data_IF_851320021405
#
_entry.id   IF_851320021405
#
_cell.length_a   1.000
_cell.length_b   1.000
_cell.length_c   1.000
_cell.angle_alpha   90.00
_cell.angle_beta   90.00
_cell.angle_gamma   90.00
#
_symmetry.space_group_name_H-M   'P 1'
#
loop_
_entity.id
_entity.type
_entity.pdbx_description
1 polymer ?
#
# COMPACT_ATOMS: atom_id res chain seq x y z
N UNK A 1 -6.82 -8.20 -23.70
CA UNK A 1 -6.10 -6.87 -23.96
C UNK A 1 -6.49 -5.78 -22.89
N UNK A 2 -5.25 -5.04 -22.75
CA UNK A 2 -5.65 -4.46 -22.09
C UNK A 2 -5.81 -2.78 -22.21
N UNK A 3 -7.09 -2.64 -21.51
CA UNK A 3 -7.28 -1.06 -22.37
C UNK A 3 -6.65 -0.08 -21.91
N UNK A 4 -6.81 0.55 -23.10
CA UNK A 4 -6.01 2.13 -22.81
C UNK A 4 -7.03 2.76 -22.49
N UNK A 5 -6.54 3.75 -21.53
CA UNK A 5 -7.29 5.21 -20.66
C UNK A 5 -7.06 6.21 -21.69
N UNK A 6 -7.55 6.90 -22.13
CA UNK A 6 -7.37 8.02 -22.54
C UNK A 6 -7.28 8.92 -21.25
N UNK A 7 -6.13 9.73 -21.18
CA UNK A 7 -6.17 10.35 -19.99
C UNK A 7 -5.90 11.61 -20.13
N UNK A 8 -7.11 12.56 -19.13
CA UNK A 8 -7.19 13.81 -19.61
C UNK A 8 -6.93 14.43 -18.33
N UNK A 9 -6.74 12.98 -17.68
CA UNK A 9 -6.20 13.89 -15.81
C UNK A 9 -4.84 13.49 -15.65
N UNK A 10 -4.02 14.33 -15.64
CA UNK A 10 -2.65 14.10 -15.23
C UNK A 10 -2.11 13.72 -14.13
N UNK A 11 -2.85 13.96 -12.84
CA UNK A 11 -3.43 13.27 -11.70
C UNK A 11 -3.33 12.00 -11.47
N UNK A 12 -4.14 11.39 -12.05
CA UNK A 12 -4.41 10.34 -12.27
C UNK A 12 -3.41 9.41 -12.44
N UNK A 13 -3.32 8.33 -11.24
CA UNK A 13 -2.12 7.45 -11.08
C UNK A 13 -2.09 5.85 -11.93
N UNK A 14 -1.22 5.52 -12.08
CA UNK A 14 -1.37 4.43 -13.10
C UNK A 14 -1.39 3.21 -11.87
N UNK A 15 -1.64 1.94 -12.22
CA UNK A 15 -2.46 0.74 -11.14
C UNK A 15 -2.40 -0.05 -11.54
N UNK A 16 -1.95 -1.60 -11.59
CA UNK A 16 -1.98 -2.96 -11.54
C UNK A 16 -3.68 -3.08 -11.75
N UNK A 17 -4.07 -3.84 -12.43
CA UNK A 17 -5.51 -4.38 -12.65
C UNK A 17 -5.20 -5.42 -11.50
N UNK A 18 -6.00 -5.80 -10.99
CA UNK A 18 -6.26 -7.12 -10.05
C UNK A 18 -5.22 -8.31 -10.24
N UNK A 19 -6.13 -8.73 -12.16
CA UNK A 19 -5.24 -10.01 -12.57
C UNK A 19 -3.76 -9.82 -13.06
N UNK A 20 -3.32 -8.42 -12.77
CA UNK A 20 -2.11 -8.15 -12.83
C UNK A 20 -0.83 -8.75 -11.59
N UNK A 21 -1.94 -8.85 -10.49
CA UNK A 21 -1.18 -8.27 -8.90
C UNK A 21 -0.29 -9.82 -8.68
N UNK A 22 0.80 -9.97 -8.79
CA UNK A 22 2.15 -10.71 -8.46
C UNK A 22 2.23 -11.18 -6.91
N UNK A 23 2.02 -12.29 -7.01
CA UNK A 23 2.15 -12.45 -4.96
C UNK A 23 3.98 -12.37 -4.99
N UNK A 24 4.66 -12.92 -5.55
CA UNK A 24 6.40 -11.91 -5.33
C UNK A 24 6.60 -10.28 -5.30
N UNK A 25 5.65 -9.47 -6.06
CA UNK A 25 5.43 -8.25 -5.78
C UNK A 25 5.07 -7.79 -4.54
N UNK A 26 4.02 -8.68 -3.86
CA UNK A 26 3.28 -7.91 -2.92
C UNK A 26 4.36 -8.66 -1.89
N UNK A 27 5.32 -9.90 -1.70
CA UNK A 27 5.72 -9.82 -0.36
C UNK A 27 6.72 -9.07 -0.87
N UNK A 28 7.75 -8.43 -1.57
CA UNK A 28 8.69 -7.61 -1.89
C UNK A 28 8.47 -6.33 -1.44
N UNK A 29 7.34 -5.69 -1.66
CA UNK A 29 6.47 -4.75 -1.35
C UNK A 29 6.59 -4.23 0.58
N UNK A 30 6.00 -5.47 0.59
CA UNK A 30 6.27 -5.65 2.07
C UNK A 30 7.35 -6.43 3.18
N UNK A 31 8.48 -6.58 2.49
CA UNK A 31 9.73 -6.62 3.20
C UNK A 31 10.57 -5.43 3.73
N UNK A 32 10.05 -4.77 4.03
CA UNK A 32 10.57 -2.77 3.99
C UNK A 32 9.71 -2.58 5.48
N UNK A 33 10.61 -2.25 6.30
CA UNK A 33 9.90 -2.00 7.73
C UNK A 33 9.04 -0.66 7.53
N UNK A 34 9.31 0.37 6.46
CA UNK A 34 8.65 1.79 6.35
C UNK A 34 7.60 1.52 5.73
N UNK A 35 7.55 0.22 4.39
CA UNK A 35 6.37 0.34 3.96
C UNK A 35 5.15 -0.91 5.11
N UNK A 36 5.82 -2.17 5.37
CA UNK A 36 4.94 -2.54 6.62
C UNK A 36 4.33 -1.36 7.31
N UNK A 37 4.68 -0.31 7.61
CA UNK A 37 4.49 0.57 8.92
C UNK A 37 3.25 1.07 8.21
N UNK A 38 3.44 1.30 6.91
CA UNK A 38 2.17 2.42 6.04
C UNK A 38 0.90 1.60 6.10
N UNK A 39 1.13 0.16 5.44
CA UNK A 39 0.08 -1.06 5.37
C UNK A 39 -0.58 -1.11 6.93
N UNK A 40 0.10 -1.32 7.47
CA UNK A 40 -0.28 -1.96 9.38
C UNK A 40 -1.44 -0.35 9.41
N UNK A 41 -0.66 0.45 9.31
CA UNK A 41 -1.57 1.63 9.60
C UNK A 41 -2.91 1.79 8.62
N UNK A 42 -2.83 1.51 7.35
CA UNK A 42 -3.97 1.83 6.26
C UNK A 42 -5.24 0.43 6.99
N UNK A 43 -3.85 -0.40 7.46
CA UNK A 43 -5.59 -1.96 8.17
C UNK A 43 -5.94 -1.62 8.93
N UNK A 44 -5.96 -0.33 9.94
CA UNK A 44 -6.90 -0.62 10.86
C UNK A 44 -7.79 0.66 10.53
N UNK A 45 -8.33 0.86 9.53
CA UNK A 45 -9.35 2.02 9.23
C UNK A 45 -9.79 1.75 7.43
N UNK A 46 -11.05 1.96 7.75
CA UNK A 46 -11.50 1.88 5.96
C UNK A 46 -11.91 3.10 5.36
N UNK A 47 -10.93 4.10 6.02
CA UNK A 47 -11.02 5.44 5.65
C UNK A 47 -9.93 5.47 4.54
N UNK A 48 -9.65 6.38 3.91
CA UNK A 48 -8.41 6.66 3.15
C UNK A 48 -7.27 7.17 3.99
N UNK A 49 -6.23 6.97 3.73
CA UNK A 49 -5.22 8.15 4.74
C UNK A 49 -4.25 9.22 3.99
N UNK A 50 -4.19 10.26 3.96
CA UNK A 50 -3.22 11.00 3.19
C UNK A 50 -2.06 10.33 3.51
N UNK A 51 -0.94 10.96 2.08
CA UNK A 51 0.73 10.50 2.30
C UNK A 51 1.42 11.31 3.05
N UNK A 52 0.89 12.89 3.71
CA UNK A 52 1.22 13.80 4.67
C UNK A 52 1.04 13.32 6.21
N UNK A 53 -0.02 12.35 5.94
CA UNK A 53 -0.71 11.22 7.58
C UNK A 53 0.57 10.31 8.52
N UNK A 54 1.52 10.09 7.48
CA UNK A 54 2.77 9.30 7.78
C UNK A 54 3.86 10.44 7.54
N UNK A 55 4.13 10.05 8.88
CA UNK A 55 5.85 10.99 9.34
C UNK A 55 6.87 9.69 9.79
N UNK A 56 7.47 9.37 8.28
CA UNK A 56 8.78 8.25 7.91
C UNK A 56 9.74 8.84 8.79
N UNK A 57 10.84 8.29 9.23
CA UNK A 57 12.04 8.75 10.00
C UNK A 57 13.34 8.65 8.16
N UNK A 58 12.63 9.12 7.31
CA UNK A 58 13.54 9.15 5.95
C UNK A 58 13.01 10.29 5.29
N UNK A 59 13.87 10.59 4.05
CA UNK A 59 13.61 11.36 3.74
C UNK A 59 12.55 11.33 2.44
N UNK A 60 12.14 12.52 2.11
CA UNK A 60 10.88 12.83 1.41
C UNK A 60 10.89 12.22 0.03
N UNK A 61 12.10 12.08 -0.59
CA UNK A 61 11.84 11.35 -1.47
C UNK A 61 11.85 9.78 -1.35
N UNK A 62 12.32 9.27 -0.60
CA UNK A 62 12.27 7.75 0.20
C UNK A 62 10.97 7.29 0.28
N UNK A 63 10.02 8.19 0.85
CA UNK A 63 9.04 8.32 1.42
C UNK A 63 7.81 7.85 0.02
N UNK A 64 8.01 9.06 -1.09
CA UNK A 64 7.46 8.64 -2.06
C UNK A 64 7.98 7.51 -3.15
N UNK A 65 9.21 7.18 -2.58
CA UNK A 65 9.50 5.67 -3.88
C UNK A 65 8.51 4.70 -3.17
N UNK A 66 8.75 4.96 -1.85
CA UNK A 66 7.69 3.75 -0.83
C UNK A 66 6.21 3.50 -1.11
N UNK A 67 5.84 4.75 -1.28
CA UNK A 67 4.36 4.66 -1.56
C UNK A 67 4.11 4.50 -3.22
N UNK A 68 4.97 4.52 -4.09
CA UNK A 68 5.48 4.39 -5.30
C UNK A 68 5.29 2.76 -5.65
N UNK A 69 5.91 1.74 -4.50
CA UNK A 69 6.32 0.29 -4.49
C UNK A 69 5.48 0.20 -4.48
N UNK A 70 4.83 0.33 -2.85
CA UNK A 70 3.15 -0.13 -2.77
C UNK A 70 2.07 -0.06 -3.89
N UNK A 71 2.04 0.84 -4.59
CA UNK A 71 1.01 1.31 -5.27
C UNK A 71 1.27 0.36 -6.78
N UNK A 72 2.41 0.36 -7.36
CA UNK A 72 2.86 -0.60 -8.12
C UNK A 72 2.62 -2.29 -8.01
N UNK A 73 2.96 -2.69 -6.84
CA UNK A 73 2.51 -3.86 -6.62
C UNK A 73 1.33 -4.33 -6.51
N UNK A 74 0.45 -2.91 -6.27
CA UNK A 74 -1.22 -3.65 -6.05
C UNK A 74 -1.28 -3.88 -4.69
N UNK A 75 -0.46 -3.58 -3.39
CA UNK A 75 -0.78 -3.14 -2.76
C UNK A 75 -1.77 -1.96 -1.94
N UNK A 76 -1.68 -1.47 -2.42
CA UNK A 76 -2.69 0.40 -2.01
C UNK A 76 -3.17 0.65 -3.61
N UNK A 77 -3.83 1.75 -3.41
CA UNK A 77 -4.64 2.40 -4.24
C UNK A 77 -4.24 4.04 -3.40
N UNK A 78 -3.88 4.80 -4.64
CA UNK A 78 -3.59 6.24 -4.28
C UNK A 78 -4.37 7.25 -5.40
N UNK A 79 -5.00 7.95 -4.64
CA UNK A 79 -5.64 9.15 -5.93
C UNK A 79 -5.76 10.61 -5.09
N UNK A 80 -5.75 11.15 -5.89
CA UNK A 80 -5.71 12.50 -5.88
C UNK A 80 -7.24 13.03 -5.47
N UNK A 81 -7.11 13.83 -4.20
CA UNK A 81 -8.98 14.35 -3.45
C UNK A 81 -8.41 15.57 -3.41
N UNK A 82 -8.45 16.77 -4.38
CA UNK A 82 -8.18 18.15 -4.56
C UNK A 82 -6.52 17.89 -4.60
N UNK A 83 -5.73 18.46 -3.69
CA UNK A 83 -4.52 18.24 -3.62
C UNK A 83 -3.78 17.36 -3.00
N UNK A 84 -4.73 16.62 -2.39
CA UNK A 84 -4.05 15.52 -1.43
C UNK A 84 -4.15 14.46 -1.87
N UNK A 85 -2.93 13.43 -1.82
CA UNK A 85 -2.99 11.99 -2.32
C UNK A 85 -2.89 11.20 -1.53
N UNK A 86 -4.33 10.57 -1.42
CA UNK A 86 -4.70 9.76 -0.66
C UNK A 86 -4.75 8.01 -0.70
N UNK A 87 -4.55 7.66 -0.04
CA UNK A 87 -4.24 5.65 0.24
C UNK A 87 -4.90 5.04 0.81
N UNK A 88 -5.42 4.03 -0.09
CA UNK A 88 -6.19 2.75 0.71
C UNK A 88 -5.71 1.83 0.56
N UNK A 89 -5.97 1.01 1.01
CA UNK A 89 -5.14 -0.66 0.90
C UNK A 89 -6.47 -1.38 0.38
N UNK A 90 -6.00 -1.91 -0.85
CA UNK A 90 -6.85 -2.57 -1.87
C UNK A 90 -7.14 -3.84 -1.20
N UNK A 91 -7.32 -4.28 0.06
CA UNK A 91 -8.22 -5.48 0.44
C UNK A 91 -8.86 -6.07 -0.14
N UNK A 92 -9.87 -5.92 -0.91
CA UNK A 92 -10.87 -7.09 -1.68
C UNK A 92 -9.88 -7.26 -2.97
N UNK A 93 -9.09 -6.90 -3.48
CA UNK A 93 -7.92 -7.87 -4.25
C UNK A 93 -7.29 -8.36 -3.85
N UNK A 94 -6.83 -8.43 -2.99
CA UNK A 94 -5.65 -8.84 -2.22
C UNK A 94 -6.49 -10.25 -1.28
N UNK A 95 -7.65 -10.01 -0.76
CA UNK A 95 -7.92 -11.00 0.10
C UNK A 95 -8.79 -12.22 -1.40
N UNK A 96 -9.16 -11.76 -2.15
CA UNK A 96 -9.53 -12.22 -3.35
C UNK A 96 -8.23 -13.28 -4.06
N UNK A 97 -7.49 -12.47 -4.41
CA UNK A 97 -6.14 -13.45 -5.08
C UNK A 97 -5.25 -14.51 -4.20
N UNK A 98 -4.91 -13.71 -3.12
CA UNK A 98 -4.17 -14.42 -2.31
C UNK A 98 -5.11 -14.91 -0.85
N UNK A 99 -5.87 -15.68 -0.73
CA UNK A 99 -7.34 -15.84 0.37
C UNK A 99 -6.28 -15.61 1.54
N UNK A 100 -6.49 -15.02 2.80
CA UNK A 100 -5.51 -15.16 4.41
C UNK A 100 -4.64 -14.48 4.40
N UNK A 101 -3.73 -14.52 3.19
CA UNK A 101 -2.25 -14.15 2.76
C UNK A 101 -2.05 -13.00 3.86
N UNK A 102 -2.61 -11.51 3.32
CA UNK A 102 -2.73 -10.27 4.02
C UNK A 102 -3.16 -10.36 5.55
N UNK A 103 -4.25 -10.72 5.54
CA UNK A 103 -4.02 -10.84 7.50
C UNK A 103 -2.97 -11.98 8.45
N UNK A 104 -2.63 -12.89 7.34
CA UNK A 104 -1.39 -13.76 8.12
C UNK A 104 -0.21 -12.73 8.24
N UNK A 105 0.10 -11.78 7.31
CA UNK A 105 1.22 -11.07 7.23
C UNK A 105 0.40 -10.06 8.44
N UNK A 106 -0.10 -9.62 8.32
CA UNK A 106 -0.51 -8.58 9.44
C UNK A 106 -0.40 -8.93 10.96
N UNK A 107 -0.89 -10.16 11.23
CA UNK A 107 -1.16 -10.72 12.39
C UNK A 107 0.42 -10.84 12.87
N UNK A 108 1.31 -11.26 12.18
CA UNK A 108 2.66 -12.02 12.21
C UNK A 108 3.44 -10.62 12.46
N UNK A 109 3.11 -9.72 12.24
CA UNK A 109 3.82 -7.91 11.69
C UNK A 109 3.62 -7.65 13.07
N UNK A 110 2.04 -7.51 14.05
CA UNK A 110 1.42 -7.03 15.21
C UNK A 110 2.21 -7.91 16.05
N UNK A 111 2.19 -9.57 15.67
CA UNK A 111 3.19 -9.94 17.23
C UNK A 111 4.94 -9.74 17.19
N UNK A 112 5.32 -9.76 16.58
CA UNK A 112 6.85 -8.97 15.98
C UNK A 112 6.87 -7.81 16.99
N UNK A 113 5.87 -6.42 16.34
CA UNK A 113 6.11 -5.74 17.10
C UNK A 113 6.19 -5.68 18.72
N UNK A 114 5.08 -6.38 19.44
CA UNK A 114 4.67 -6.81 20.71
C UNK A 114 5.70 -7.16 20.76
N UNK A 115 6.62 -8.88 20.54
CA UNK A 115 7.59 -8.95 20.82
C UNK A 115 8.80 -8.02 20.80
N UNK A 116 9.40 -7.21 20.36
CA UNK A 116 10.74 -6.37 20.34
C UNK A 116 9.99 -5.05 20.81
N UNK A 117 8.85 -4.84 21.16
CA UNK A 117 8.65 -3.70 21.61
C UNK A 117 8.95 -2.15 20.57
N UNK A 118 7.85 -2.80 19.48
CA UNK A 118 8.10 -1.76 18.56
C UNK A 118 6.73 -1.70 17.64
N UNK A 119 5.97 0.14 18.25
CA UNK A 119 4.84 -0.08 18.22
C UNK A 119 4.68 0.86 17.14
N UNK A 120 4.70 0.10 15.67
CA UNK A 120 4.60 1.04 14.79
C UNK A 120 3.72 1.69 14.00
#
# INVERSE_FOLDING_TARGET
MRRVTTVTNTRELAHPAREEIRLEGILHALSDPMRMRVVRALATTEDELSCSHFVLPVTKSTTTHHFRVLRESGVIQQVYRGTAKMNGLRRADLDALFPGLLDSILEAASREAGRLGDEA
#
